data_IF_020600938101
#
_entry.id   IF_020600938101
#
_cell.length_a   1.000
_cell.length_b   1.000
_cell.length_c   1.000
_cell.angle_alpha   90.00
_cell.angle_beta   90.00
_cell.angle_gamma   90.00
#
_symmetry.space_group_name_H-M   'P 1'
#
loop_
_entity.id
_entity.type
_entity.pdbx_description
1 polymer ?
#
# COMPACT_ATOMS: atom_id res chain seq x y z
N UNK A 1 58.94 15.80 40.06
CA UNK A 1 58.66 14.97 38.78
C UNK A 1 59.19 14.03 39.07
N UNK A 2 58.24 12.57 38.49
CA UNK A 2 56.93 13.15 37.74
C UNK A 2 55.63 12.36 38.88
N UNK A 3 54.59 13.05 38.74
CA UNK A 3 53.42 13.36 37.59
C UNK A 3 52.51 11.78 37.38
N UNK A 4 51.30 11.34 37.68
CA UNK A 4 50.35 11.36 36.53
C UNK A 4 49.05 10.67 37.26
N UNK A 5 48.28 10.99 37.05
CA UNK A 5 46.50 11.25 37.14
C UNK A 5 46.35 10.38 36.47
N UNK A 6 45.09 9.11 36.32
CA UNK A 6 44.51 8.69 35.07
C UNK A 6 43.28 8.39 35.86
N UNK A 7 42.37 9.52 35.53
CA UNK A 7 41.26 9.59 34.61
C UNK A 7 40.34 8.00 34.51
N UNK A 8 39.56 8.54 34.94
CA UNK A 8 38.12 7.82 34.55
C UNK A 8 37.60 8.02 33.76
N UNK A 9 37.23 7.02 32.52
CA UNK A 9 37.06 6.92 31.18
C UNK A 9 35.57 6.41 31.72
N UNK A 10 34.29 6.97 31.79
CA UNK A 10 32.89 6.88 31.41
C UNK A 10 33.29 6.40 29.65
N UNK A 11 32.84 4.81 29.64
CA UNK A 11 32.43 4.56 28.22
C UNK A 11 30.70 4.86 27.87
N UNK A 12 31.02 5.65 27.10
CA UNK A 12 29.88 5.36 26.47
C UNK A 12 29.79 4.91 25.30
N UNK A 13 29.16 3.60 25.53
CA UNK A 13 28.88 2.92 24.53
C UNK A 13 27.95 3.97 23.00
N UNK A 14 28.16 3.87 22.17
CA UNK A 14 27.46 4.36 20.84
C UNK A 14 27.12 3.05 20.67
N UNK A 15 25.65 2.43 20.64
CA UNK A 15 25.37 1.59 20.22
C UNK A 15 24.65 2.15 18.78
N UNK A 16 25.44 1.91 18.09
CA UNK A 16 24.95 2.53 16.18
C UNK A 16 23.58 1.24 15.96
N UNK A 17 22.18 1.18 16.21
CA UNK A 17 21.00 0.75 16.12
C UNK A 17 20.64 1.04 15.04
N UNK A 18 21.40 0.62 13.75
CA UNK A 18 20.70 0.57 12.34
C UNK A 18 19.16 -0.04 12.53
N UNK A 19 18.09 0.85 12.55
CA UNK A 19 16.71 0.17 12.10
C UNK A 19 16.82 0.06 11.42
N UNK A 20 16.82 -1.02 10.58
CA UNK A 20 16.23 -1.33 9.06
C UNK A 20 14.94 -1.91 9.17
N UNK A 21 14.17 -1.00 8.97
CA UNK A 21 12.47 -1.40 8.97
C UNK A 21 12.34 -2.29 7.80
N UNK A 22 12.05 -3.77 8.08
CA UNK A 22 11.86 -4.57 7.03
C UNK A 22 10.46 -4.80 7.45
N UNK A 23 9.31 -4.83 7.11
CA UNK A 23 8.13 -5.23 7.25
C UNK A 23 7.47 -6.59 6.91
N UNK A 24 7.63 -7.15 7.98
CA UNK A 24 6.88 -8.69 8.17
C UNK A 24 5.44 -8.92 8.84
N UNK A 25 4.61 -8.97 7.97
CA UNK A 25 2.91 -9.12 8.75
C UNK A 25 3.36 -10.62 9.40
N UNK A 26 3.02 -10.16 10.69
CA UNK A 26 2.75 -11.53 11.66
C UNK A 26 1.21 -11.76 12.45
N UNK A 27 0.92 -12.74 11.71
CA UNK A 27 -0.88 -13.06 12.12
C UNK A 27 -0.59 -14.27 12.82
N UNK A 28 -0.35 -13.74 13.84
CA UNK A 28 -0.64 -14.87 15.42
C UNK A 28 -2.10 -15.57 15.90
N UNK A 29 -2.25 -16.73 16.07
CA UNK A 29 -3.22 -17.22 16.63
C UNK A 29 -2.88 -18.50 17.33
N UNK A 30 -2.91 -18.29 18.34
CA UNK A 30 -2.35 -19.14 19.79
C UNK A 30 -2.22 -21.00 19.65
N UNK A 31 -1.64 -21.93 19.60
CA UNK A 31 -1.52 -23.26 19.99
C UNK A 31 0.25 -23.61 20.38
N UNK A 32 0.37 -23.99 21.61
CA UNK A 32 1.40 -24.35 22.42
C UNK A 32 2.28 -25.17 21.15
N UNK A 33 3.46 -25.04 20.73
CA UNK A 33 4.61 -25.81 19.95
C UNK A 33 5.64 -25.10 20.52
N UNK A 34 6.51 -26.37 20.32
CA UNK A 34 8.14 -26.74 20.44
C UNK A 34 8.82 -25.57 19.49
N UNK A 35 10.20 -24.86 20.38
CA UNK A 35 10.87 -23.79 19.93
C UNK A 35 11.50 -24.77 18.34
N UNK A 36 11.03 -23.64 17.29
CA UNK A 36 11.30 -23.29 16.02
C UNK A 36 12.65 -23.05 15.47
N UNK A 37 13.92 -23.51 15.25
CA UNK A 37 14.99 -22.66 14.92
C UNK A 37 15.00 -21.44 13.97
N UNK A 38 15.55 -20.55 14.02
CA UNK A 38 15.65 -18.93 13.19
C UNK A 38 15.59 -19.09 11.96
N UNK A 39 15.74 -20.22 10.98
CA UNK A 39 16.10 -20.96 9.72
C UNK A 39 14.92 -21.40 9.17
N UNK A 40 13.97 -21.28 9.97
CA UNK A 40 12.34 -21.99 9.08
C UNK A 40 11.54 -21.33 8.71
N UNK A 41 11.68 -20.36 7.82
CA UNK A 41 10.90 -19.99 6.68
C UNK A 41 10.16 -20.56 5.91
N UNK A 42 9.29 -21.63 5.84
CA UNK A 42 9.35 -22.58 4.25
C UNK A 42 9.08 -21.59 3.38
N UNK A 43 9.57 -21.81 1.99
CA UNK A 43 9.03 -21.26 0.81
C UNK A 43 7.34 -21.55 0.98
N UNK A 44 6.64 -20.82 1.23
CA UNK A 44 5.17 -21.15 1.30
C UNK A 44 4.68 -20.78 -0.27
N UNK A 45 4.95 -21.97 -1.09
CA UNK A 45 4.30 -21.77 -2.73
C UNK A 45 2.71 -21.30 -2.19
N UNK A 46 2.01 -21.27 -1.25
CA UNK A 46 0.78 -21.62 -0.95
C UNK A 46 -0.07 -19.83 -0.92
N UNK A 47 -1.13 -20.24 -1.86
CA UNK A 47 -1.78 -18.49 -1.72
C UNK A 47 -2.42 -18.55 -0.67
N UNK A 48 -2.14 -17.16 0.23
CA UNK A 48 -2.17 -16.87 1.40
C UNK A 48 -3.28 -15.09 0.46
N UNK A 49 -4.87 -15.55 1.50
CA UNK A 49 -5.33 -14.23 1.45
C UNK A 49 -5.34 -12.94 2.67
N UNK A 50 -5.11 -12.06 2.36
CA UNK A 50 -4.86 -10.96 2.77
C UNK A 50 -6.95 -10.05 2.97
N UNK A 51 -7.52 -9.95 4.18
CA UNK A 51 -8.69 -9.00 4.16
C UNK A 51 -8.39 -7.40 3.86
N UNK A 52 -8.89 -6.98 2.85
CA UNK A 52 -8.88 -5.40 2.91
C UNK A 52 -10.27 -4.75 3.58
N UNK A 53 -10.01 -4.12 3.92
CA UNK A 53 -10.70 -3.19 5.30
C UNK A 53 -12.09 -2.68 3.85
N UNK A 54 -13.34 -2.77 4.43
CA UNK A 54 -14.32 -2.36 2.98
C UNK A 54 -14.44 -0.80 2.99
N UNK A 55 -14.23 -0.30 1.97
CA UNK A 55 -14.62 1.24 1.63
C UNK A 55 -16.69 1.47 2.03
N UNK A 56 -16.67 2.80 2.17
CA UNK A 56 -17.76 3.18 2.41
C UNK A 56 -17.97 4.58 1.30
N UNK A 57 -19.20 4.97 0.39
CA UNK A 57 -19.00 5.79 -0.26
C UNK A 57 -20.48 6.96 0.08
N UNK A 58 -20.01 8.19 0.22
CA UNK A 58 -21.00 9.35 0.81
C UNK A 58 -20.65 10.16 -1.03
N UNK A 59 -22.15 10.52 -1.48
CA UNK A 59 -22.36 11.55 -2.57
C UNK A 59 -22.08 12.83 -1.62
N UNK A 60 -21.44 14.34 -1.98
CA UNK A 60 -21.26 15.40 -1.59
C UNK A 60 -21.95 16.20 -3.02
N UNK A 61 -22.02 16.17 -4.10
CA UNK A 61 -22.76 16.42 -4.97
C UNK A 61 -22.66 15.31 -6.31
N UNK A 62 -24.36 15.13 -6.84
CA UNK A 62 -24.37 13.47 -7.55
C UNK A 62 -24.21 15.13 -9.10
N UNK A 63 -23.95 15.86 -9.36
CA UNK A 63 -22.95 16.54 -10.53
C UNK A 63 -24.24 16.45 -11.60
N UNK A 64 -23.90 17.55 -13.08
CA UNK A 64 -24.73 17.50 -13.65
C UNK A 64 -25.34 16.45 -14.35
N UNK A 65 -26.59 16.58 -15.40
CA UNK A 65 -27.22 15.60 -15.91
C UNK A 65 -26.54 15.15 -17.25
N UNK A 66 -26.86 13.86 -17.98
CA UNK A 66 -26.79 13.19 -17.20
C UNK A 66 -26.47 12.30 -16.37
N UNK A 67 -27.19 11.52 -15.26
CA UNK A 67 -26.83 10.90 -14.61
C UNK A 67 -27.12 9.39 -14.58
N UNK A 68 -25.52 8.69 -13.78
CA UNK A 68 -26.32 7.39 -14.16
C UNK A 68 -25.50 6.91 -13.00
N UNK A 69 -26.05 5.41 -12.71
CA UNK A 69 -25.13 4.43 -11.40
C UNK A 69 -23.85 3.91 -12.74
N UNK A 70 -22.98 4.18 -11.44
CA UNK A 70 -21.58 3.89 -11.95
C UNK A 70 -21.39 2.07 -11.22
N UNK A 71 -20.82 0.87 -12.46
CA UNK A 71 -20.58 -0.11 -11.60
C UNK A 71 -19.84 -0.89 -12.50
N UNK A 72 -18.97 -1.93 -11.68
CA UNK A 72 -18.10 -2.95 -12.33
C UNK A 72 -18.44 -3.94 -12.65
N UNK A 73 -18.82 -4.34 -14.54
CA UNK A 73 -18.89 -5.69 -14.75
C UNK A 73 -18.19 -6.36 -15.80
N UNK A 74 -17.23 -6.31 -15.58
CA UNK A 74 -16.20 -6.66 -16.44
C UNK A 74 -16.64 -8.40 -16.72
N UNK A 75 -16.42 -8.80 -18.16
CA UNK A 75 -17.13 -10.35 -18.21
C UNK A 75 -16.33 -11.16 -18.24
N UNK A 76 -16.96 -12.40 -17.65
CA UNK A 76 -15.74 -13.17 -17.15
C UNK A 76 -14.96 -13.59 -18.72
N UNK A 77 -13.52 -13.92 -18.20
CA UNK A 77 -12.43 -14.28 -19.45
C UNK A 77 -11.96 -13.09 -20.04
N UNK A 78 -12.54 -11.94 -19.77
CA UNK A 78 -12.33 -10.18 -20.24
C UNK A 78 -10.48 -10.38 -19.23
N UNK A 79 -9.85 -9.56 -20.38
CA UNK A 79 -7.91 -10.20 -20.02
C UNK A 79 -7.97 -8.20 -20.46
N UNK A 80 -7.03 -7.92 -19.68
CA UNK A 80 -6.05 -6.51 -19.64
C UNK A 80 -4.42 -6.95 -19.32
N UNK A 81 -3.96 -6.10 -19.75
CA UNK A 81 -2.56 -6.29 -19.75
C UNK A 81 -2.55 -4.16 -19.25
N UNK A 82 -1.43 -4.09 -17.96
CA UNK A 82 -1.14 -3.09 -17.18
C UNK A 82 0.06 -3.21 -16.86
N UNK A 83 0.52 -1.73 -16.22
CA UNK A 83 1.96 -1.88 -15.62
C UNK A 83 1.56 -0.89 -14.40
N UNK A 84 1.68 -1.58 -13.10
CA UNK A 84 1.95 -0.40 -11.97
C UNK A 84 3.11 0.15 -11.87
N UNK A 85 3.21 1.09 -11.58
CA UNK A 85 4.73 1.44 -10.79
C UNK A 85 4.14 2.14 -9.51
N UNK A 86 4.83 1.79 -8.48
CA UNK A 86 5.40 2.48 -7.38
C UNK A 86 6.03 2.59 -7.28
N UNK A 87 5.92 3.82 -6.06
CA UNK A 87 7.69 4.48 -5.51
C UNK A 87 7.10 4.86 -3.64
N UNK A 88 8.65 4.53 -2.82
CA UNK A 88 8.04 4.80 -1.85
C UNK A 88 9.67 5.67 -0.97
N UNK A 89 9.81 6.88 -0.88
CA UNK A 89 10.53 7.55 -0.20
C UNK A 89 10.20 8.18 1.08
N UNK A 90 11.18 7.67 1.77
CA UNK A 90 11.14 8.18 3.17
C UNK A 90 12.62 8.22 3.57
N UNK A 91 12.45 9.82 4.16
CA UNK A 91 13.54 10.74 4.72
C UNK A 91 13.51 10.43 6.08
N UNK A 92 14.14 9.96 6.96
CA UNK A 92 14.21 9.82 8.79
C UNK A 92 15.37 10.60 9.41
N UNK A 93 14.91 10.94 10.23
CA UNK A 93 15.93 11.22 11.49
C UNK A 93 15.24 11.19 12.68
N UNK A 94 16.75 10.49 13.66
CA UNK A 94 16.37 10.85 15.12
C UNK A 94 17.24 11.72 15.97
N UNK A 95 16.50 12.04 16.26
CA UNK A 95 17.36 13.39 17.66
C UNK A 95 17.81 14.63 16.43
N UNK A 96 19.25 14.80 16.91
CA UNK A 96 20.01 15.53 16.06
C UNK A 96 20.57 14.74 14.94
N UNK A 97 20.47 13.44 14.96
CA UNK A 97 21.50 12.84 14.05
C UNK A 97 21.20 13.16 12.47
N UNK A 98 22.40 12.88 11.66
CA UNK A 98 22.01 13.28 9.74
C UNK A 98 21.10 12.32 9.85
N UNK A 99 20.30 13.17 9.08
CA UNK A 99 18.87 12.60 8.17
C UNK A 99 19.64 11.53 7.36
N UNK A 100 18.87 10.33 7.56
CA UNK A 100 18.84 8.93 6.51
C UNK A 100 17.50 8.47 5.93
N UNK A 101 18.22 8.28 4.79
CA UNK A 101 17.61 7.80 3.31
C UNK A 101 16.99 6.33 3.70
N UNK A 102 15.87 5.94 3.72
CA UNK A 102 15.76 4.83 3.97
C UNK A 102 14.66 4.55 2.86
N UNK A 103 14.44 5.01 1.93
CA UNK A 103 13.15 4.52 0.85
C UNK A 103 13.10 3.06 0.43
N UNK A 104 12.17 3.21 -0.15
CA UNK A 104 11.92 1.50 -1.01
C UNK A 104 12.34 2.28 -3.11
N UNK A 105 13.44 1.10 -3.19
CA UNK A 105 13.11 1.90 -4.55
C UNK A 105 11.85 1.40 -5.44
N UNK A 106 12.11 2.59 -6.40
CA UNK A 106 10.86 2.40 -7.28
C UNK A 106 10.39 0.76 -8.22
N UNK A 107 9.35 0.34 -8.04
CA UNK A 107 8.87 -1.00 -8.32
C UNK A 107 8.20 -0.98 -9.85
N UNK A 108 8.49 -1.26 -10.91
CA UNK A 108 7.66 -1.32 -12.20
C UNK A 108 6.98 -2.74 -12.08
N UNK A 109 5.64 -3.16 -12.02
CA UNK A 109 5.08 -4.52 -12.48
C UNK A 109 4.05 -4.50 -13.78
N UNK A 110 4.82 -5.15 -14.82
CA UNK A 110 3.37 -5.58 -15.91
C UNK A 110 2.74 -6.19 -15.50
N UNK A 111 1.31 -6.15 -15.85
CA UNK A 111 0.50 -7.11 -15.03
C UNK A 111 -0.29 -7.56 -15.93
N UNK A 112 -0.97 -9.00 -15.83
CA UNK A 112 -1.85 -9.42 -17.18
C UNK A 112 -3.07 -9.89 -16.16
N UNK A 113 -4.17 -9.57 -15.78
CA UNK A 113 -4.97 -9.67 -15.59
C UNK A 113 -5.95 -10.77 -16.72
N UNK A 114 -7.00 -11.32 -15.33
CA UNK A 114 -8.10 -12.34 -16.52
C UNK A 114 -8.79 -12.76 -15.25
N UNK A 115 -10.11 -12.15 -15.71
CA UNK A 115 -11.51 -12.09 -14.92
C UNK A 115 -11.75 -13.57 -14.84
N UNK A 116 -11.43 -14.33 -13.52
CA UNK A 116 -11.83 -15.81 -13.88
C UNK A 116 -13.65 -15.33 -12.94
N UNK A 117 -14.29 -14.56 -12.67
CA UNK A 117 -15.05 -15.18 -12.57
C UNK A 117 -15.65 -13.20 -12.75
N UNK A 118 -17.10 -13.12 -13.59
CA UNK A 118 -17.57 -11.47 -13.29
C UNK A 118 -18.88 -12.03 -12.66
N UNK A 119 -18.90 -10.33 -12.06
CA UNK A 119 -20.45 -10.54 -11.04
C UNK A 119 -21.57 -11.00 -11.27
N UNK A 120 -22.47 -11.27 -11.24
CA UNK A 120 -23.68 -11.75 -11.34
C UNK A 120 -24.84 -11.42 -10.37
N UNK A 121 -25.70 -11.57 -10.15
CA UNK A 121 -27.49 -11.10 -9.52
C UNK A 121 -27.30 -12.21 -8.30
N UNK A 122 -26.55 -13.16 -8.35
CA UNK A 122 -26.67 -14.55 -7.42
C UNK A 122 -25.39 -13.96 -6.72
N UNK A 123 -23.94 -13.08 -6.74
CA UNK A 123 -22.67 -13.24 -6.65
C UNK A 123 -22.07 -12.01 -7.19
N UNK A 124 -22.64 -10.85 -6.56
CA UNK A 124 -22.03 -9.33 -6.99
C UNK A 124 -20.82 -9.14 -6.66
N UNK A 125 -19.88 -9.72 -6.67
CA UNK A 125 -18.53 -9.75 -6.63
C UNK A 125 -17.66 -10.51 -7.93
N UNK A 126 -16.67 -9.71 -8.47
CA UNK A 126 -15.56 -9.87 -9.65
C UNK A 126 -14.03 -10.84 -9.39
N UNK A 127 -13.77 -11.27 -9.87
CA UNK A 127 -12.95 -11.99 -9.12
C UNK A 127 -12.03 -11.89 -10.54
N UNK A 128 -10.93 -11.27 -9.92
CA UNK A 128 -9.63 -11.69 -10.98
C UNK A 128 -8.07 -12.04 -10.52
N UNK A 129 -7.70 -12.88 -11.91
CA UNK A 129 -6.25 -13.27 -10.97
C UNK A 129 -5.41 -12.51 -12.36
N UNK A 130 -4.04 -12.32 -11.51
CA UNK A 130 -2.94 -11.14 -12.19
C UNK A 130 -1.85 -12.25 -12.28
N UNK A 131 -0.98 -11.88 -13.40
CA UNK A 131 0.46 -13.10 -13.48
C UNK A 131 1.19 -11.45 -13.57
N UNK A 132 2.17 -11.84 -12.72
CA UNK A 132 3.28 -10.36 -13.00
C UNK A 132 4.29 -10.83 -14.27
N UNK A 133 4.40 -9.67 -14.57
CA UNK A 133 5.93 -9.83 -15.98
C UNK A 133 7.40 -9.47 -15.13
N UNK A 134 7.79 -9.41 -16.10
CA UNK A 134 8.96 -8.81 -15.60
C UNK A 134 9.49 -7.94 -14.94
N UNK A 135 9.76 -7.91 -13.37
CA UNK A 135 9.48 -6.57 -12.75
C UNK A 135 11.06 -5.86 -12.52
N UNK A 136 11.27 -4.94 -12.24
CA UNK A 136 12.04 -3.76 -12.65
C UNK A 136 12.41 -3.04 -11.40
N UNK A 137 13.52 -2.44 -11.17
CA UNK A 137 13.65 -0.95 -10.34
C UNK A 137 14.64 -0.53 -10.87
N UNK A 138 15.18 0.72 -10.31
CA UNK A 138 16.48 1.54 -11.24
C UNK A 138 17.18 1.36 -10.29
N UNK A 139 17.33 0.65 -9.30
CA UNK A 139 18.45 0.22 -8.12
C UNK A 139 18.92 -0.85 -8.98
N UNK A 140 20.08 -1.61 -9.68
CA UNK A 140 20.83 -2.56 -10.10
C UNK A 140 21.21 -4.03 -8.88
N UNK A 141 21.02 -3.77 -7.68
CA UNK A 141 21.27 -4.11 -6.60
C UNK A 141 19.92 -4.89 -5.91
N UNK A 142 18.88 -4.60 -6.18
CA UNK A 142 17.70 -4.77 -5.95
C UNK A 142 17.21 -5.59 -6.87
N UNK A 143 17.09 -5.25 -8.16
CA UNK A 143 16.91 -5.84 -9.91
C UNK A 143 17.33 -7.35 -10.27
N UNK A 144 18.77 -7.53 -9.19
CA UNK A 144 18.11 -8.98 -9.52
C UNK A 144 17.96 -9.75 -8.69
N UNK A 145 17.64 -9.13 -7.31
CA UNK A 145 16.50 -10.00 -6.35
C UNK A 145 15.40 -10.31 -7.11
N UNK A 146 14.74 -9.42 -7.78
CA UNK A 146 13.66 -9.52 -8.54
C UNK A 146 13.27 -10.28 -9.12
N UNK A 147 14.46 -10.80 -9.84
CA UNK A 147 13.96 -11.68 -11.69
C UNK A 147 13.18 -12.99 -10.81
N UNK A 148 13.86 -14.06 -9.81
CA UNK A 148 13.18 -14.91 -9.55
C UNK A 148 11.99 -14.72 -9.02
N UNK A 149 11.06 -13.74 -8.78
CA UNK A 149 9.88 -13.10 -8.68
C UNK A 149 9.04 -12.81 -9.94
N UNK A 150 9.56 -12.98 -11.33
CA UNK A 150 8.94 -13.07 -12.41
C UNK A 150 7.72 -14.27 -12.38
N UNK A 151 6.46 -13.95 -13.08
CA UNK A 151 5.44 -14.98 -13.23
C UNK A 151 4.80 -15.59 -11.46
N UNK A 152 5.27 -14.31 -10.85
CA UNK A 152 4.66 -14.92 -9.52
C UNK A 152 2.93 -14.37 -9.89
N UNK A 153 2.05 -14.99 -8.98
CA UNK A 153 0.26 -14.63 -9.38
C UNK A 153 0.47 -13.46 -7.89
N UNK A 154 -0.62 -13.23 -8.44
CA UNK A 154 -1.64 -12.53 -7.32
C UNK A 154 -2.91 -12.37 -8.07
N UNK A 155 -4.13 -12.09 -7.02
CA UNK A 155 -5.34 -11.78 -7.68
C UNK A 155 -6.28 -10.88 -6.67
N UNK A 156 -7.79 -10.42 -7.10
CA UNK A 156 -8.45 -9.84 -5.88
C UNK A 156 -9.57 -10.23 -6.28
N UNK A 157 -10.38 -9.51 -5.80
CA UNK A 157 -11.67 -9.38 -5.48
C UNK A 157 -12.22 -8.08 -5.02
N UNK A 158 -13.06 -7.76 -6.44
CA UNK A 158 -13.93 -6.48 -6.30
C UNK A 158 -15.32 -6.31 -6.24
N UNK A 159 -16.28 -5.69 -5.18
CA UNK A 159 -17.46 -5.61 -5.45
C UNK A 159 -17.88 -4.70 -7.07
N UNK A 160 -19.09 -4.50 -6.64
CA UNK A 160 -19.69 -3.81 -7.85
C UNK A 160 -19.47 -2.52 -7.84
N UNK A 161 -18.92 -1.48 -7.10
CA UNK A 161 -18.54 -0.11 -6.90
C UNK A 161 -17.31 0.07 -7.17
N UNK A 162 -16.23 -1.25 -7.42
CA UNK A 162 -14.52 -1.44 -8.13
C UNK A 162 -14.07 -1.08 -6.61
N UNK A 163 -14.45 -1.10 -5.41
CA UNK A 163 -13.79 -1.60 -3.71
C UNK A 163 -13.12 -2.99 -4.08
N UNK A 164 -12.18 -3.25 -3.50
CA UNK A 164 -11.57 -4.12 -3.24
C UNK A 164 -11.80 -4.90 -2.39
N UNK A 165 -11.99 -5.98 -2.43
CA UNK A 165 -12.08 -6.66 -0.83
C UNK A 165 -11.74 -7.77 -0.48
N UNK A 166 -10.63 -8.06 -0.95
CA UNK A 166 -10.03 -9.36 -0.76
C UNK A 166 -8.72 -9.34 -1.70
N UNK A 167 -7.87 -9.25 -1.12
CA UNK A 167 -6.16 -9.57 -2.09
C UNK A 167 -5.82 -11.05 -1.71
N UNK A 168 -4.96 -11.47 -2.73
CA UNK A 168 -4.64 -13.02 -2.77
C UNK A 168 -3.71 -12.94 -3.35
N UNK A 169 -2.32 -13.46 -2.99
CA UNK A 169 -1.23 -13.31 -3.51
C UNK A 169 -0.46 -14.44 -2.80
N UNK A 170 -0.11 -14.86 -4.68
CA UNK A 170 0.82 -16.55 -4.79
C UNK A 170 2.10 -16.27 -4.83
N UNK A 171 3.08 -16.01 -4.21
CA UNK A 171 4.37 -15.25 -4.76
C UNK A 171 5.06 -17.13 -5.41
N UNK A 172 5.86 -16.17 -6.53
CA UNK A 172 7.06 -17.46 -6.97
C UNK A 172 7.76 -18.17 -5.46
N UNK A 173 7.37 -19.48 -5.67
CA UNK A 173 8.41 -20.83 -4.76
C UNK A 173 9.71 -19.98 -4.50
N UNK A 174 10.31 -19.37 -5.83
CA UNK A 174 12.11 -19.56 -5.92
C UNK A 174 12.05 -17.94 -5.91
N UNK A 175 10.89 -16.68 -5.31
CA UNK A 175 11.34 -15.42 -4.99
C UNK A 175 11.98 -15.18 -3.70
N UNK A 176 12.45 -14.62 -4.06
CA UNK A 176 13.50 -13.97 -2.16
C UNK A 176 12.23 -13.10 -1.52
N UNK A 177 12.60 -12.93 0.03
CA UNK A 177 11.78 -12.75 1.07
C UNK A 177 11.67 -10.86 0.73
N UNK A 178 12.52 -10.50 0.35
CA UNK A 178 12.59 -9.46 -0.44
C UNK A 178 11.80 -8.71 -0.90
N UNK A 179 11.75 -9.88 -2.18
CA UNK A 179 11.30 -9.46 -3.63
C UNK A 179 9.41 -9.46 -3.04
N UNK A 180 9.17 -10.65 -1.89
CA UNK A 180 7.76 -10.78 -1.82
C UNK A 180 7.85 -9.61 -1.22
N UNK A 181 7.80 -8.70 -0.45
CA UNK A 181 7.86 -7.72 0.81
C UNK A 181 7.28 -6.44 -0.22
N UNK A 182 8.42 -6.81 -1.13
CA UNK A 182 8.56 -5.21 -2.42
C UNK A 182 6.78 -5.48 -3.09
N UNK A 183 6.54 -6.11 -3.55
CA UNK A 183 5.44 -6.76 -4.14
C UNK A 183 4.38 -6.66 -3.55
N UNK A 184 4.30 -6.83 -2.19
CA UNK A 184 3.26 -7.06 -1.14
C UNK A 184 2.94 -5.85 -0.85
N UNK A 185 3.73 -4.52 -0.89
CA UNK A 185 4.19 -3.07 -0.09
C UNK A 185 2.96 -2.91 -1.64
N UNK A 186 3.63 -3.20 -2.76
CA UNK A 186 3.38 -2.64 -3.81
C UNK A 186 1.79 -2.56 -4.23
N UNK A 187 0.99 -4.14 -3.89
CA UNK A 187 -0.56 -4.42 -3.84
C UNK A 187 -1.01 -3.38 -2.89
N UNK A 188 -0.62 -3.09 -1.59
CA UNK A 188 -1.41 -2.79 -0.83
C UNK A 188 -1.56 -1.03 -0.86
N UNK A 189 -0.02 -0.36 -1.77
CA UNK A 189 -0.47 1.12 -2.05
C UNK A 189 -1.71 1.20 -3.35
N UNK A 190 -1.58 -0.06 -4.52
CA UNK A 190 -2.55 0.03 -5.06
C UNK A 190 -3.82 -0.03 -4.91
N UNK A 191 -3.98 -1.00 -4.12
CA UNK A 191 -5.56 -1.62 -3.73
C UNK A 191 -5.96 -0.24 -2.44
N UNK A 192 -5.22 0.45 -1.90
CA UNK A 192 -5.99 1.31 -1.10
C UNK A 192 -6.15 2.65 -2.07
N UNK A 193 -5.47 2.88 -3.03
CA UNK A 193 -5.95 4.11 -4.14
C UNK A 193 -6.54 3.91 -5.39
N UNK A 194 -7.37 2.24 -5.05
CA UNK A 194 -8.68 2.42 -5.67
C UNK A 194 -10.29 3.26 -5.78
N UNK A 195 -10.93 3.57 -6.47
CA UNK A 195 -11.84 4.97 -6.34
C UNK A 195 -12.97 3.74 -6.02
N UNK A 196 -13.38 3.86 -5.21
CA UNK A 196 -15.13 2.86 -5.00
C UNK A 196 -16.22 4.16 -5.12
N UNK A 197 -16.98 3.50 -5.83
CA UNK A 197 -18.09 4.62 -6.64
C UNK A 197 -19.20 4.36 -6.06
N UNK A 198 -20.38 5.48 -5.73
CA UNK A 198 -21.39 5.60 -4.83
C UNK A 198 -22.36 4.81 -5.87
N UNK A 199 -23.27 4.37 -4.74
CA UNK A 199 -24.61 3.50 -5.30
C UNK A 199 -25.44 4.27 -6.33
N UNK A 200 -25.84 5.76 -5.60
CA UNK A 200 -26.87 6.73 -6.45
C UNK A 200 -26.48 7.19 -7.80
N UNK A 201 -26.91 7.64 -9.23
CA UNK A 201 -26.41 8.30 -9.97
C UNK A 201 -26.01 9.35 -9.73
N UNK A 202 -24.47 9.11 -11.01
CA UNK A 202 -23.99 10.71 -10.66
C UNK A 202 -23.66 10.96 -12.18
N UNK A 203 -23.21 12.05 -12.57
CA UNK A 203 -22.74 12.66 -13.95
C UNK A 203 -21.99 13.32 -13.46
N UNK A 204 -21.19 13.96 -15.07
CA UNK A 204 -19.83 15.22 -14.84
C UNK A 204 -19.88 15.67 -13.84
N UNK A 205 -18.49 16.18 -13.07
CA UNK A 205 -18.90 17.45 -11.67
C UNK A 205 -19.45 16.72 -10.45
N UNK A 206 -20.26 14.94 -10.34
CA UNK A 206 -20.16 14.81 -9.86
C UNK A 206 -18.44 14.52 -8.40
N UNK A 207 -19.21 14.73 -6.90
CA UNK A 207 -18.17 14.88 -5.98
C UNK A 207 -18.52 13.53 -4.81
N UNK A 208 -17.72 12.88 -4.29
CA UNK A 208 -18.04 11.93 -2.89
C UNK A 208 -17.24 11.54 -2.34
N UNK A 209 -17.29 11.14 -1.26
CA UNK A 209 -16.25 10.91 -0.19
C UNK A 209 -16.03 9.22 -0.20
N UNK A 210 -15.09 8.87 -0.38
CA UNK A 210 -14.59 7.32 -0.30
C UNK A 210 -13.87 7.14 1.08
N UNK A 211 -14.95 6.56 2.44
CA UNK A 211 -13.57 6.07 3.27
C UNK A 211 -13.34 5.10 4.00
N UNK A 212 -12.04 4.68 4.22
CA UNK A 212 -11.28 3.01 4.23
C UNK A 212 -10.69 3.20 5.56
N UNK A 213 -10.56 2.19 6.61
CA UNK A 213 -9.01 2.07 7.64
C UNK A 213 -8.03 1.81 6.78
N UNK A 214 -7.04 2.45 7.02
CA UNK A 214 -6.00 1.30 6.23
C UNK A 214 -4.88 0.95 7.16
N UNK A 215 -4.81 -0.27 6.98
CA UNK A 215 -3.95 -1.14 8.19
C UNK A 215 -2.72 -1.24 7.95
N UNK A 216 -1.73 -0.82 8.34
CA UNK A 216 -0.45 -0.81 8.53
C UNK A 216 0.44 -0.66 9.52
N UNK A 217 1.35 -0.53 9.75
CA UNK A 217 2.63 0.18 11.07
C UNK A 217 1.80 0.97 12.09
N UNK A 218 1.08 1.97 11.24
CA UNK A 218 0.56 3.01 12.27
C UNK A 218 -1.54 2.93 11.30
N UNK A 219 -2.15 2.06 11.93
CA UNK A 219 -3.61 2.09 11.88
C UNK A 219 -4.34 3.63 11.06
N UNK A 220 -4.44 4.29 10.13
CA UNK A 220 -4.91 5.14 9.75
C UNK A 220 -6.37 5.25 9.37
N UNK A 221 -6.93 6.37 8.98
CA UNK A 221 -8.55 6.13 8.59
C UNK A 221 -8.20 7.11 7.32
N UNK A 222 -8.63 6.79 6.41
CA UNK A 222 -8.40 7.27 5.02
C UNK A 222 -9.87 7.90 4.99
N UNK A 223 -9.54 9.21 3.87
CA UNK A 223 -10.98 10.04 3.54
C UNK A 223 -10.04 10.08 2.25
N UNK A 224 -10.71 9.54 0.81
CA UNK A 224 -10.67 10.30 -0.55
C UNK A 224 -11.62 11.11 -0.86
N UNK A 225 -11.77 12.49 -1.25
CA UNK A 225 -12.55 12.99 -2.33
C UNK A 225 -12.35 12.54 -3.43
N UNK A 226 -13.08 12.04 -4.12
CA UNK A 226 -13.38 11.96 -5.67
C UNK A 226 -14.27 12.82 -6.48
N UNK A 227 -13.53 13.43 -7.08
CA UNK A 227 -14.68 14.30 -8.28
C UNK A 227 -14.37 13.12 -9.68
N UNK A 228 -15.61 13.44 -10.63
CA UNK A 228 -16.05 13.08 -11.62
C UNK A 228 -15.82 14.01 -12.93
N UNK A 229 -14.56 14.28 -13.92
CA UNK A 229 -14.02 15.24 -13.98
C UNK A 229 -14.68 15.16 -15.67
N UNK A 230 -14.39 14.09 -16.02
CA UNK A 230 -15.08 13.48 -18.13
C UNK A 230 -15.82 11.81 -17.54
N UNK A 231 -16.43 11.69 -18.42
CA UNK A 231 -17.13 10.46 -19.13
C UNK A 231 -17.29 10.36 -20.44
N UNK A 232 -16.86 9.32 -21.03
CA UNK A 232 -17.18 9.03 -22.38
C UNK A 232 -17.38 7.69 -22.01
N UNK A 233 -18.64 6.94 -22.60
CA UNK A 233 -18.99 5.57 -22.13
C UNK A 233 -18.99 5.01 -21.15
N UNK A 234 -18.04 4.25 -20.99
CA UNK A 234 -17.30 3.64 -19.66
C UNK A 234 -15.87 3.44 -19.28
N UNK A 235 -15.34 4.91 -20.22
CA UNK A 235 -14.08 5.40 -19.44
C UNK A 235 -14.35 6.79 -18.91
N UNK A 236 -14.03 6.18 -17.75
CA UNK A 236 -14.66 7.76 -16.35
C UNK A 236 -12.45 8.51 -15.97
N UNK A 237 -12.86 9.47 -15.89
CA UNK A 237 -11.59 10.26 -15.96
C UNK A 237 -12.26 11.13 -14.55
N UNK A 238 -11.43 10.44 -13.16
CA UNK A 238 -11.82 10.73 -11.65
C UNK A 238 -10.26 11.68 -10.98
N UNK A 239 -10.34 12.94 -10.64
CA UNK A 239 -9.86 13.52 -9.42
C UNK A 239 -9.61 13.08 -8.21
N UNK A 240 -8.47 12.96 -7.77
CA UNK A 240 -8.65 12.29 -6.48
C UNK A 240 -7.82 13.24 -5.32
N UNK A 241 -8.48 13.57 -4.48
CA UNK A 241 -7.43 13.87 -2.71
C UNK A 241 -7.83 13.03 -1.74
N UNK A 242 -6.35 12.36 -1.52
CA UNK A 242 -6.58 11.71 -0.04
C UNK A 242 -6.26 12.61 1.28
N UNK A 243 -6.99 11.88 1.99
CA UNK A 243 -6.35 12.43 3.60
C UNK A 243 -6.32 11.47 4.34
N UNK A 244 -5.34 11.25 5.50
CA UNK A 244 -4.99 10.04 6.30
C UNK A 244 -4.66 10.73 7.84
N UNK A 245 -5.35 10.01 8.75
CA UNK A 245 -5.18 10.26 9.49
C UNK A 245 -5.33 9.66 10.84
N UNK A 246 -4.67 9.11 11.99
CA UNK A 246 -4.00 7.96 12.61
C UNK A 246 -5.40 7.94 12.86
N UNK A 247 -5.69 6.85 13.84
CA UNK A 247 -6.98 6.21 14.39
C UNK A 247 -6.49 5.58 16.12
N UNK A 248 -4.97 5.93 16.53
CA UNK A 248 -4.02 5.25 17.26
C UNK A 248 -3.32 6.67 17.98
N UNK A 249 -2.73 6.70 18.97
CA UNK A 249 -1.63 7.96 19.38
C UNK A 249 -0.46 6.88 19.85
N UNK A 250 -0.51 5.49 19.10
CA UNK A 250 0.59 5.02 18.93
C UNK A 250 0.94 4.17 17.89
N UNK A 251 2.52 4.24 17.54
CA UNK A 251 2.94 3.24 16.60
C UNK A 251 3.83 1.91 17.30
N UNK A 252 3.56 1.08 16.77
CA UNK A 252 3.95 -0.41 17.44
C UNK A 252 4.74 -0.87 16.35
N UNK A 253 6.04 -0.41 16.75
CA UNK A 253 7.28 -0.77 15.80
C UNK A 253 7.33 -2.42 15.51
N UNK A 254 7.46 -2.47 14.38
CA UNK A 254 7.86 -4.40 14.11
C UNK A 254 8.88 -4.86 14.56
N UNK A 255 8.68 -6.56 14.71
CA UNK A 255 9.49 -7.42 15.25
C UNK A 255 9.13 -7.06 17.16
N UNK A 256 8.12 -6.52 17.89
CA UNK A 256 8.15 -6.29 19.13
C UNK A 256 9.69 -5.37 19.42
N UNK A 257 9.50 -4.42 18.52
CA UNK A 257 10.71 -3.48 19.36
C UNK A 257 10.74 -1.65 20.19
N UNK A 258 9.12 -2.16 20.60
CA UNK A 258 8.38 -1.02 21.33
C UNK A 258 7.32 -0.59 21.01
N UNK A 259 6.83 0.61 21.36
CA UNK A 259 6.04 1.76 20.79
C UNK A 259 6.75 2.90 20.61
N UNK A 260 6.11 4.06 20.10
CA UNK A 260 6.35 5.00 20.00
C UNK A 260 4.86 6.03 19.80
N UNK A 261 4.79 7.07 20.56
CA UNK A 261 3.37 8.06 21.04
C UNK A 261 3.84 9.15 19.56
N UNK A 262 2.50 9.23 18.81
CA UNK A 262 2.27 9.84 17.91
C UNK A 262 2.15 11.16 17.99
N UNK A 263 3.34 11.85 18.12
CA UNK A 263 3.23 13.78 17.64
C UNK A 263 2.55 14.56 17.49
N UNK A 264 2.67 13.85 15.93
CA UNK A 264 2.08 14.53 14.46
C UNK A 264 2.12 13.75 13.88
N UNK A 265 0.86 13.79 13.00
CA UNK A 265 1.11 12.55 11.34
C UNK A 265 -0.07 13.68 10.51
N UNK A 266 0.87 13.85 9.42
CA UNK A 266 0.13 14.42 8.10
C UNK A 266 0.21 14.24 7.19
N UNK A 267 -0.16 13.62 6.21
CA UNK A 267 -0.31 12.87 5.08
C UNK A 267 -1.42 13.07 4.16
N UNK A 268 -1.25 13.61 2.97
CA UNK A 268 -2.21 14.40 2.05
C UNK A 268 -1.58 14.26 0.27
N UNK A 269 -2.81 13.49 -0.22
CA UNK A 269 -2.59 13.52 -1.31
C UNK A 269 -3.31 13.67 -2.95
N UNK A 270 -3.21 14.03 -3.66
CA UNK A 270 -3.38 14.06 -4.71
C UNK A 270 -2.80 13.71 -6.22
N UNK A 271 -4.07 13.03 -7.29
CA UNK A 271 -3.77 12.61 -8.10
C UNK A 271 -5.13 12.79 -9.33
N UNK A 272 -5.02 11.76 -10.41
CA UNK A 272 -5.61 11.59 -11.69
C UNK A 272 -5.89 10.16 -11.40
N UNK A 273 -7.17 9.83 -11.73
CA UNK A 273 -7.26 8.19 -12.09
C UNK A 273 -8.20 8.22 -13.54
N UNK A 274 -8.39 7.08 -14.48
CA UNK A 274 -8.77 6.59 -15.82
C UNK A 274 -8.74 5.01 -14.98
N UNK A 275 -10.75 4.82 -15.51
CA UNK A 275 -10.75 3.91 -15.63
C UNK A 275 -11.69 3.72 -16.72
N UNK A 276 -12.05 2.20 -16.80
CA UNK A 276 -12.72 1.86 -18.04
C UNK A 276 -13.59 0.81 -17.30
N UNK A 277 -14.77 0.54 -17.00
CA UNK A 277 -15.79 -0.03 -16.48
C UNK A 277 -15.93 -1.56 -16.93
N UNK A 278 -15.20 -1.94 -18.14
CA UNK A 278 -15.19 -3.32 -19.08
C UNK A 278 -14.18 -4.04 -18.56
N UNK A 279 -12.96 -3.57 -17.92
CA UNK A 279 -12.02 -4.03 -17.52
C UNK A 279 -11.37 -3.75 -16.08
N UNK A 280 -10.67 -5.31 -15.53
CA UNK A 280 -10.72 -4.86 -13.75
C UNK A 280 -9.57 -3.93 -13.12
N UNK A 281 -8.74 -3.19 -14.29
CA UNK A 281 -7.99 -2.34 -13.63
C UNK A 281 -7.93 -0.72 -14.18
N UNK A 282 -7.14 -0.04 -13.73
CA UNK A 282 -6.89 1.32 -14.20
C UNK A 282 -6.67 1.14 -15.80
N UNK A 283 -7.11 2.19 -16.76
CA UNK A 283 -6.05 2.06 -17.21
C UNK A 283 -4.97 3.29 -17.97
N UNK A 284 -5.05 3.97 -16.76
CA UNK A 284 -4.18 5.23 -17.08
C UNK A 284 -4.34 6.01 -15.17
N UNK A 285 -3.33 6.73 -15.11
CA UNK A 285 -3.44 7.80 -14.09
C UNK A 285 -2.29 7.60 -13.14
N UNK A 286 -2.38 8.48 -12.01
CA UNK A 286 -1.30 8.56 -10.77
C UNK A 286 -1.59 9.39 -9.89
N UNK A 287 -1.55 8.62 -8.18
CA UNK A 287 -2.14 9.44 -7.26
C UNK A 287 -0.71 9.62 -6.31
N UNK A 288 0.06 11.01 -5.66
CA UNK A 288 0.85 10.80 -5.04
C UNK A 288 0.93 11.55 -3.60
N UNK A 289 0.73 10.49 -2.66
CA UNK A 289 0.43 11.36 -1.33
C UNK A 289 2.01 11.66 -0.40
N UNK A 290 1.91 12.73 0.20
CA UNK A 290 3.03 12.97 0.98
C UNK A 290 2.80 13.53 2.27
N UNK A 291 3.66 13.27 3.23
CA UNK A 291 3.63 13.67 4.50
C UNK A 291 5.03 13.99 5.61
N UNK A 292 4.57 14.54 6.76
CA UNK A 292 5.29 14.29 7.93
C UNK A 292 4.64 13.70 9.04
N UNK A 293 5.75 12.76 9.97
CA UNK A 293 4.90 12.59 11.03
C UNK A 293 6.03 12.46 12.03
N UNK A 294 6.20 13.04 13.19
CA UNK A 294 6.64 12.97 14.12
C UNK A 294 6.36 12.07 15.38
N UNK A 295 7.25 10.98 16.01
CA UNK A 295 7.51 10.15 17.02
C UNK A 295 7.69 10.79 18.10
N UNK A 296 7.73 10.05 19.73
CA UNK A 296 8.61 10.04 20.63
C UNK A 296 8.57 8.61 21.25
N UNK A 297 9.63 8.29 22.14
CA UNK A 297 9.44 7.46 22.79
C UNK A 297 8.27 7.71 23.98
N UNK A 298 7.76 6.91 25.26
CA UNK A 298 7.62 7.06 25.95
C UNK A 298 8.07 7.30 27.16
N UNK A 299 9.40 7.95 27.09
CA UNK A 299 9.99 8.83 28.11
C UNK A 299 10.47 10.22 27.45
N UNK A 300 10.66 10.20 26.73
CA UNK A 300 10.58 11.66 25.90
C UNK A 300 11.90 11.98 25.85
N UNK A 301 12.85 10.71 25.69
CA UNK A 301 14.63 10.55 25.27
C UNK A 301 14.52 10.76 23.90
N UNK A 302 13.92 9.98 22.90
CA UNK A 302 14.19 9.88 21.75
C UNK A 302 12.98 10.48 20.63
N UNK A 303 13.18 11.49 20.00
CA UNK A 303 12.52 11.80 18.77
C UNK A 303 12.73 11.26 17.67
N UNK A 304 11.62 10.94 17.21
CA UNK A 304 11.53 10.45 14.95
C UNK A 304 11.14 11.02 14.59
N UNK A 305 11.45 11.86 13.47
CA UNK A 305 10.76 12.67 12.27
C UNK A 305 11.30 12.12 11.33
N UNK A 306 10.15 11.65 10.35
CA UNK A 306 9.85 11.19 8.95
C UNK A 306 8.80 12.43 8.22
N UNK A 307 9.44 12.40 6.85
CA UNK A 307 8.92 12.65 5.87
C UNK A 307 9.12 12.01 4.87
N UNK A 308 7.71 11.50 4.58
CA UNK A 308 7.05 10.41 3.26
C UNK A 308 6.74 10.52 2.20
N UNK A 309 6.93 10.19 0.64
CA UNK A 309 5.93 10.54 -0.44
C UNK A 309 6.28 9.13 -1.02
N UNK A 310 4.86 8.84 -1.35
CA UNK A 310 4.51 7.40 -1.82
C UNK A 310 3.79 8.00 -3.57
N UNK A 311 3.92 7.21 -4.21
CA UNK A 311 3.21 7.46 -5.43
C UNK A 311 3.28 5.98 -6.17
N UNK A 312 1.65 5.90 -6.77
CA UNK A 312 1.08 4.59 -7.40
C UNK A 312 0.78 5.21 -8.67
N UNK A 313 1.25 4.66 -9.94
CA UNK A 313 0.89 5.26 -11.07
C UNK A 313 0.63 3.45 -12.06
N UNK A 314 -0.24 3.74 -12.91
CA UNK A 314 -0.92 3.26 -13.86
C UNK A 314 -0.78 3.33 -15.31
N UNK A 315 -0.14 2.30 -15.84
CA UNK A 315 -0.09 2.83 -17.25
C UNK A 315 -0.44 1.59 -18.10
N UNK A 316 -1.97 1.56 -18.99
CA UNK A 316 -2.60 0.32 -19.68
C UNK A 316 -2.27 0.57 -21.06
#
# INVERSE_FOLDING_TARGET
>A
MPVASKVFRSGTAVVAATLSLTLLAACGNGGEAAPVSPDAVGAASDEVTVPVTAATTEIVDAGAEPRSVVRFRPAQGTRQEAQLVTTATVMQQIDEQAVQDVSTPALTMPLTALVTQGASDSAPATTVDLTLGELSTPDPDVDEVLAPATGSHAGFTMNLSGAVTALRLRPDPDAQNKARAMIEQAFYQAVYRTVAFPEQAIGVGAEWRIRQQVMGAIAVDQVTTAKLVARDGDRLTIDVQVEQTPTTALFQLPNGAGALDVDSFALRGSGNVVVDLSVPLPVAGSITAEGSQSFSDPTDTMHLRQTTSERVEWNG
#
